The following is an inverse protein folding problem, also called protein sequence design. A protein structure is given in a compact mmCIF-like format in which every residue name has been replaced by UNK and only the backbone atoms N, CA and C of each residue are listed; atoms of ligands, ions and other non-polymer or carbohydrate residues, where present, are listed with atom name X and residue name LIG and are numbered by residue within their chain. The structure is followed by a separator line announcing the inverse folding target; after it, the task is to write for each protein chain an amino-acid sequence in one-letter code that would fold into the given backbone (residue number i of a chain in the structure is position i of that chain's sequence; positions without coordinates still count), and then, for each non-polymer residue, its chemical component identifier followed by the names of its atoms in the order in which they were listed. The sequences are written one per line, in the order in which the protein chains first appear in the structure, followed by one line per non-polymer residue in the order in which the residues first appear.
data_IF_812319877362
#
_entry.id   IF_812319877362
#
_cell.length_a   1.000
_cell.length_b   1.000
_cell.length_c   1.000
_cell.angle_alpha   90.00
_cell.angle_beta   90.00
_cell.angle_gamma   90.00
#
_symmetry.space_group_name_H-M   'P 1'
#
loop_
_entity.id
_entity.type
_entity.pdbx_description
1 polymer ?
#
# COMPACT_ATOMS: atom_id res chain seq x y z
N UNK A 1 -9.23 -7.36 23.63
CA UNK A 1 -8.98 -7.38 24.77
C UNK A 1 -8.78 -8.43 25.69
N UNK A 2 -9.66 -9.29 26.66
CA UNK A 2 -9.40 -10.30 27.47
C UNK A 2 -8.57 -11.56 26.73
N UNK A 3 -9.00 -11.98 25.55
CA UNK A 3 -8.05 -13.17 25.09
C UNK A 3 -6.62 -12.88 24.66
N UNK A 4 -6.25 -11.62 24.28
CA UNK A 4 -4.87 -10.91 24.32
C UNK A 4 -4.09 -11.05 25.41
N UNK A 5 -4.85 -10.78 26.63
CA UNK A 5 -4.37 -10.43 28.16
C UNK A 5 -4.15 -12.18 28.44
N UNK A 6 -4.63 -12.94 28.05
CA UNK A 6 -4.48 -14.19 28.32
C UNK A 6 -3.31 -15.17 27.91
N UNK A 7 -3.46 -14.75 26.55
CA UNK A 7 -2.31 -14.94 25.89
C UNK A 7 -0.71 -14.31 26.57
N UNK A 8 -0.49 -13.02 27.20
CA UNK A 8 -0.07 -12.35 27.36
C UNK A 8 0.47 -13.19 28.64
N UNK A 9 -0.41 -13.46 29.71
CA UNK A 9 -0.28 -14.52 30.89
C UNK A 9 0.39 -15.40 31.14
N UNK A 10 0.15 -15.98 29.49
CA UNK A 10 0.67 -18.04 29.77
C UNK A 10 2.15 -17.53 28.91
N UNK A 11 2.56 -16.66 28.21
CA UNK A 11 4.21 -16.12 27.99
C UNK A 11 4.60 -15.48 29.12
N UNK A 12 4.40 -14.56 30.15
CA UNK A 12 5.14 -14.24 30.73
C UNK A 12 6.13 -12.86 30.73
N UNK A 13 6.57 -12.07 31.19
CA UNK A 13 7.72 -10.90 31.07
C UNK A 13 8.61 -11.58 30.03
N UNK A 14 8.67 -10.53 29.11
CA UNK A 14 9.46 -10.44 27.58
C UNK A 14 10.68 -10.95 28.55
N UNK A 15 11.66 -11.57 28.32
CA UNK A 15 13.12 -11.92 28.07
C UNK A 15 13.86 -11.21 26.95
N UNK A 16 14.42 -10.45 26.92
CA UNK A 16 15.23 -9.99 25.76
C UNK A 16 16.89 -10.99 25.56
N UNK A 17 17.04 -11.77 26.63
CA UNK A 17 18.01 -12.41 26.34
C UNK A 17 17.73 -14.15 26.21
N UNK A 18 16.89 -14.21 25.66
CA UNK A 18 15.79 -15.08 25.11
C UNK A 18 15.16 -14.63 23.43
N UNK A 19 15.53 -13.79 23.47
CA UNK A 19 15.57 -13.15 22.27
C UNK A 19 16.42 -13.64 20.51
N UNK A 20 15.87 -15.10 20.54
CA UNK A 20 16.92 -15.57 18.93
C UNK A 20 17.24 -14.45 18.30
N UNK A 21 15.98 -14.17 18.02
CA UNK A 21 16.26 -12.71 16.39
C UNK A 21 17.24 -11.56 16.72
N UNK A 22 17.28 -10.76 18.35
CA UNK A 22 17.46 -10.29 18.42
C UNK A 22 19.64 -10.78 18.41
N UNK A 23 19.88 -12.00 19.45
CA UNK A 23 20.89 -12.43 19.09
C UNK A 23 21.54 -12.50 18.11
N UNK A 24 20.68 -13.41 17.06
CA UNK A 24 21.02 -13.51 15.75
C UNK A 24 21.54 -12.16 15.22
N UNK A 25 20.71 -11.26 15.22
CA UNK A 25 21.10 -9.89 14.95
C UNK A 25 22.59 -8.93 14.95
N UNK A 26 22.84 -9.09 16.53
CA UNK A 26 23.54 -9.03 16.91
C UNK A 26 25.03 -9.63 16.32
N UNK A 27 25.05 -11.06 16.78
CA UNK A 27 25.68 -11.68 15.49
C UNK A 27 26.23 -11.65 14.60
N UNK A 28 25.09 -11.34 13.44
CA UNK A 28 25.44 -10.79 12.27
C UNK A 28 26.16 -9.33 12.16
N UNK A 29 25.88 -8.48 12.87
CA UNK A 29 26.84 -7.18 13.23
C UNK A 29 27.93 -6.52 14.18
N UNK A 30 28.60 -8.20 14.77
CA UNK A 30 29.31 -8.18 15.55
C UNK A 30 30.48 -9.13 14.68
N UNK A 31 30.45 -10.37 14.09
CA UNK A 31 30.86 -11.53 14.13
C UNK A 31 31.32 -11.27 12.35
N UNK A 32 29.73 -11.30 11.52
CA UNK A 32 29.78 -11.51 10.17
C UNK A 32 30.09 -10.35 9.67
N UNK A 33 29.60 -8.73 10.20
CA UNK A 33 29.82 -7.75 9.33
C UNK A 33 30.23 -6.74 10.55
N UNK A 34 32.02 -6.72 11.18
CA UNK A 34 32.25 -6.23 12.11
C UNK A 34 32.82 -4.71 11.59
N UNK A 35 33.18 -4.84 10.13
CA UNK A 35 33.61 -2.97 10.44
C UNK A 35 32.87 -2.82 8.51
N UNK A 36 31.92 -3.23 8.64
CA UNK A 36 30.85 -2.98 7.59
C UNK A 36 29.37 -2.09 7.86
N UNK A 37 29.09 -1.43 7.78
CA UNK A 37 27.98 -0.63 7.71
C UNK A 37 26.45 -1.26 7.49
N UNK A 38 25.98 -1.38 8.40
CA UNK A 38 24.71 -2.27 8.48
C UNK A 38 23.41 -1.50 8.66
N UNK A 39 22.55 -1.22 7.73
CA UNK A 39 21.09 -0.65 8.00
C UNK A 39 20.22 -1.95 8.39
N UNK A 40 19.19 -1.51 9.72
CA UNK A 40 18.18 -2.63 9.87
C UNK A 40 17.22 -1.77 9.52
N UNK A 41 16.10 -2.18 9.15
CA UNK A 41 14.26 -1.88 8.79
C UNK A 41 13.82 -2.77 9.58
N UNK A 42 12.76 -2.07 9.90
CA UNK A 42 11.82 -2.29 11.15
C UNK A 42 10.27 -1.79 10.66
N UNK A 43 9.13 -2.28 10.70
CA UNK A 43 7.39 -1.61 10.57
C UNK A 43 7.58 -0.79 11.61
N UNK A 44 8.02 -1.07 12.73
CA UNK A 44 7.35 -0.51 14.19
C UNK A 44 8.79 0.70 14.94
N UNK A 45 8.19 1.40 15.01
CA UNK A 45 9.32 2.27 16.39
C UNK A 45 8.94 1.97 17.40
N UNK A 46 8.55 1.46 18.31
CA UNK A 46 8.51 0.55 19.24
C UNK A 46 9.79 -0.77 18.89
N UNK A 47 9.86 -1.18 17.97
CA UNK A 47 10.83 -2.13 17.39
C UNK A 47 12.42 -1.41 17.02
N UNK A 48 12.40 -0.37 16.76
CA UNK A 48 13.71 0.83 16.50
C UNK A 48 14.01 0.71 18.06
N UNK A 49 13.26 1.34 19.13
CA UNK A 49 13.59 1.41 20.33
C UNK A 49 14.22 0.73 20.92
N UNK A 50 13.74 -0.67 20.80
CA UNK A 50 14.00 -1.67 21.50
C UNK A 50 15.26 -2.23 21.36
N UNK A 51 15.57 -2.32 19.37
CA UNK A 51 16.79 -3.05 19.17
C UNK A 51 18.13 -1.95 19.31
N UNK A 52 17.83 -0.63 19.67
CA UNK A 52 18.53 0.70 19.55
C UNK A 52 18.90 0.08 20.87
N UNK A 53 18.42 0.38 22.08
CA UNK A 53 18.34 0.05 23.55
C UNK A 53 19.48 -1.59 24.03
N UNK A 54 18.67 -2.02 23.24
CA UNK A 54 19.60 -4.25 23.45
C UNK A 54 20.56 -3.99 22.64
N UNK A 55 21.05 -3.50 21.68
CA UNK A 55 22.31 -4.02 20.59
C UNK A 55 23.45 -2.89 21.43
N UNK A 56 22.68 -2.09 21.65
CA UNK A 56 24.20 -1.50 22.43
C UNK A 56 24.61 -2.01 23.81
N UNK A 57 23.41 -2.48 24.45
CA UNK A 57 24.10 -3.23 25.74
C UNK A 57 24.38 -4.98 25.56
N UNK A 58 24.21 -5.12 24.13
CA UNK A 58 25.17 -6.02 23.94
C UNK A 58 26.53 -5.83 23.06
N UNK A 59 26.91 -4.75 23.13
CA UNK A 59 28.45 -4.45 22.94
C UNK A 59 28.12 -3.60 21.60
N UNK A 60 27.04 -3.68 20.68
CA UNK A 60 27.21 -2.63 19.33
C UNK A 60 27.47 -1.51 19.56
N UNK A 61 28.98 -0.99 18.89
CA UNK A 61 29.02 0.61 19.30
C UNK A 61 28.60 1.57 17.42
N UNK A 62 28.62 2.78 18.20
CA UNK A 62 28.00 3.31 16.68
C UNK A 62 26.99 3.15 16.32
N UNK A 63 25.69 3.22 17.07
CA UNK A 63 24.83 2.37 16.62
C UNK A 63 23.23 4.18 16.72
N UNK A 64 22.83 3.58 16.20
CA UNK A 64 21.57 4.94 16.31
C UNK A 64 20.50 4.03 15.58
N UNK A 65 19.14 4.56 16.59
CA UNK A 65 17.85 4.65 16.18
C UNK A 65 17.29 5.41 15.18
N UNK A 66 15.83 5.27 14.50
CA UNK A 66 15.34 6.45 14.01
C UNK A 66 14.36 6.11 13.26
N UNK A 67 13.22 7.13 14.04
CA UNK A 67 11.87 6.90 13.59
C UNK A 67 11.11 8.09 13.53
N UNK A 68 9.78 8.24 12.72
CA UNK A 68 9.33 9.64 12.48
C UNK A 68 9.10 10.61 13.68
N UNK A 69 9.32 10.10 14.98
CA UNK A 69 9.33 11.09 15.88
C UNK A 69 10.78 11.72 16.20
N UNK A 70 11.75 11.34 15.75
CA UNK A 70 13.21 11.90 15.79
C UNK A 70 13.31 13.28 15.46
N UNK A 71 13.67 14.23 16.61
CA UNK A 71 13.96 15.64 16.57
C UNK A 71 14.63 15.51 14.99
N UNK A 72 15.81 15.08 14.63
CA UNK A 72 16.69 15.87 13.35
C UNK A 72 16.91 14.24 12.76
N UNK A 73 16.05 13.64 12.09
CA UNK A 73 16.41 12.11 11.30
C UNK A 73 17.33 12.70 10.03
N UNK A 74 17.28 13.45 9.49
CA UNK A 74 18.12 13.65 8.35
C UNK A 74 20.31 13.43 8.85
N UNK A 75 19.94 14.19 10.03
CA UNK A 75 21.37 14.46 10.66
C UNK A 75 21.84 12.66 10.70
N UNK A 76 21.04 11.66 11.60
CA UNK A 76 21.15 10.44 11.60
C UNK A 76 21.76 10.05 10.53
N UNK A 77 20.90 10.60 9.47
CA UNK A 77 21.46 9.36 7.77
C UNK A 77 22.35 10.06 7.37
N UNK A 78 22.86 11.05 7.59
CA UNK A 78 24.01 12.30 7.36
C UNK A 78 25.14 11.67 8.33
N UNK A 79 25.16 11.37 9.55
CA UNK A 79 26.11 10.30 10.26
C UNK A 79 26.62 9.10 10.17
N UNK A 80 25.45 8.23 9.56
CA UNK A 80 25.40 6.91 8.97
C UNK A 80 26.31 7.19 7.33
N UNK A 81 25.67 7.53 6.72
CA UNK A 81 25.90 7.80 5.16
C UNK A 81 26.87 9.46 4.41
N UNK A 82 28.30 9.47 5.06
CA UNK A 82 28.73 10.80 5.19
C UNK A 82 29.10 10.91 3.38
N UNK A 83 29.51 9.67 3.61
CA UNK A 83 30.14 10.47 2.00
C UNK A 83 29.22 10.72 0.98
N UNK A 84 28.26 9.16 0.74
CA UNK A 84 26.89 9.69 -0.40
C UNK A 84 26.25 10.95 -0.14
N UNK A 85 26.14 11.92 1.23
CA UNK A 85 25.58 13.18 1.43
C UNK A 85 26.67 14.31 1.54
N UNK A 86 28.26 14.24 1.45
CA UNK A 86 28.57 14.76 1.27
C UNK A 86 29.35 15.88 3.00
N UNK A 87 28.96 14.77 3.24
CA UNK A 87 29.13 15.37 5.54
C UNK A 87 29.53 14.89 6.40
N UNK A 88 31.08 14.30 5.51
CA UNK A 88 32.13 13.44 5.89
C UNK A 88 33.06 14.34 7.12
N UNK A 89 32.69 16.08 7.07
CA UNK A 89 32.63 16.85 8.40
C UNK A 89 32.20 16.69 9.62
N UNK A 90 30.78 16.47 9.41
CA UNK A 90 29.82 16.79 10.16
C UNK A 90 30.31 15.19 10.88
N UNK A 91 30.41 13.99 9.94
CA UNK A 91 30.49 12.91 10.98
C UNK A 91 32.16 12.86 11.69
N UNK A 92 32.86 13.50 11.32
CA UNK A 92 34.48 13.37 12.27
C UNK A 92 34.28 14.20 12.81
N UNK A 93 33.29 14.99 13.28
CA UNK A 93 32.63 16.30 14.45
C UNK A 93 32.12 15.10 15.51
N UNK A 94 31.06 14.59 14.52
CA UNK A 94 29.76 13.92 15.87
C UNK A 94 29.73 12.90 16.02
N UNK A 95 30.75 12.09 15.58
CA UNK A 95 30.74 10.67 15.02
C UNK A 95 30.17 9.90 13.90
N UNK A 96 31.02 8.97 13.66
CA UNK A 96 30.15 7.97 12.38
C UNK A 96 29.58 7.47 12.88
N UNK A 97 28.05 6.87 12.58
CA UNK A 97 28.00 6.18 12.27
C UNK A 97 27.66 4.46 11.95
N UNK A 98 27.69 3.72 12.25
CA UNK A 98 28.46 1.95 11.29
C UNK A 98 26.76 1.17 11.36
N UNK A 99 26.07 1.41 12.32
CA UNK A 99 24.65 0.96 12.76
C UNK A 99 23.48 1.72 12.73
N UNK A 100 22.60 1.79 11.41
CA UNK A 100 21.43 2.22 11.58
C UNK A 100 20.47 1.29 11.95
N UNK A 101 19.18 1.66 12.81
CA UNK A 101 17.73 1.15 12.80
C UNK A 101 16.55 2.17 12.16
N UNK A 102 15.96 1.86 11.63
CA UNK A 102 15.02 2.87 10.48
C UNK A 102 13.49 1.86 10.86
N UNK A 103 12.65 2.96 11.16
CA UNK A 103 11.50 2.52 9.71
C UNK A 103 11.57 3.19 8.70
N UNK A 104 10.29 2.01 7.78
CA UNK A 104 10.44 2.77 6.09
C UNK A 104 10.06 4.10 6.22
N UNK A 105 9.64 5.03 7.20
CA UNK A 105 8.96 6.50 7.04
C UNK A 105 9.89 7.16 6.63
N UNK A 106 11.37 7.02 7.80
CA UNK A 106 12.22 7.58 7.91
C UNK A 106 13.31 7.48 6.37
N UNK A 107 13.39 6.27 6.30
CA UNK A 107 14.41 6.16 5.08
C UNK A 107 13.79 6.45 3.49
N UNK A 108 12.76 6.74 3.35
CA UNK A 108 12.36 7.78 2.31
C UNK A 108 12.96 9.34 1.73
N UNK A 109 13.61 9.02 0.85
CA UNK A 109 14.41 10.33 0.09
C UNK A 109 15.61 10.13 1.12
N UNK A 110 16.50 9.62 2.03
CA UNK A 110 17.85 10.09 2.02
C UNK A 110 18.68 9.04 0.89
N UNK A 111 19.82 9.48 1.20
CA UNK A 111 20.92 8.77 0.37
C UNK A 111 21.55 8.21 1.36
N UNK A 112 21.83 6.42 0.94
CA UNK A 112 22.26 5.91 2.15
C UNK A 112 23.54 4.63 1.52
N UNK A 113 23.96 5.17 0.11
CA UNK A 113 24.90 4.20 -0.30
C UNK A 113 25.73 4.03 0.68
N UNK A 114 26.45 4.37 1.54
CA UNK A 114 27.57 4.34 1.82
C UNK A 114 27.50 2.65 2.75
N UNK A 115 25.83 2.31 3.02
CA UNK A 115 26.03 1.00 3.33
C UNK A 115 26.04 -0.30 2.31
N UNK A 116 26.43 -1.36 2.14
CA UNK A 116 26.61 -2.37 1.55
C UNK A 116 25.43 -3.92 2.02
N UNK A 117 24.82 -3.15 3.33
CA UNK A 117 24.20 -4.44 4.13
C UNK A 117 22.69 -4.24 4.94
N UNK A 118 21.94 -4.37 4.02
CA UNK A 118 20.33 -4.19 4.55
C UNK A 118 19.79 -5.18 4.81
N UNK A 119 19.12 -5.01 6.62
CA UNK A 119 18.99 -6.13 7.23
C UNK A 119 16.94 -5.82 7.30
N UNK A 120 16.42 -6.68 6.77
CA UNK A 120 14.87 -6.39 7.26
C UNK A 120 14.09 -7.65 8.42
N UNK A 121 14.30 -6.25 10.04
CA UNK A 121 14.04 -7.38 11.16
C UNK A 121 12.55 -7.99 10.57
N UNK A 122 12.12 -6.81 10.27
CA UNK A 122 10.42 -7.82 9.84
C UNK A 122 10.32 -7.77 8.41
N UNK A 123 9.32 -8.65 7.85
CA UNK A 123 9.30 -8.87 6.70
C UNK A 123 8.31 -7.55 6.45
N UNK A 124 8.30 -6.88 4.74
CA UNK A 124 6.73 -6.22 4.99
C UNK A 124 5.97 -6.58 4.24
N UNK A 125 4.54 -6.75 4.11
CA UNK A 125 3.63 -7.45 3.36
C UNK A 125 4.03 -7.22 2.07
N UNK A 126 4.33 -5.95 1.94
CA UNK A 126 4.44 -5.78 0.46
C UNK A 126 6.26 -5.65 -0.19
N UNK A 127 6.38 -6.41 -1.18
CA UNK A 127 7.39 -6.91 -1.30
C UNK A 127 8.13 -5.42 -2.08
N UNK A 128 7.41 -4.69 -2.82
CA UNK A 128 7.77 -3.05 -3.47
C UNK A 128 8.36 -2.54 -2.49
N UNK A 129 7.86 -2.86 -1.09
CA UNK A 129 9.24 -1.85 0.22
C UNK A 129 10.39 -2.63 0.25
N UNK A 130 10.47 -3.93 0.17
CA UNK A 130 12.04 -4.54 0.25
C UNK A 130 13.15 -4.52 -1.13
N UNK A 131 12.33 -4.20 -2.31
CA UNK A 131 12.94 -3.50 -3.49
C UNK A 131 13.49 -1.86 -3.21
N UNK A 132 12.19 -1.34 -2.69
CA UNK A 132 11.99 0.57 -2.15
C UNK A 132 13.42 1.05 -1.13
N UNK A 133 13.91 -0.49 -0.05
CA UNK A 133 15.01 -0.62 0.82
C UNK A 133 16.14 -0.62 0.18
N UNK A 134 15.96 -1.90 -0.25
CA UNK A 134 17.12 -1.49 -1.38
C UNK A 134 17.95 -1.00 -2.01
N UNK A 135 16.63 -0.20 -3.17
CA UNK A 135 17.20 1.18 -3.60
C UNK A 135 17.06 2.08 -3.00
N UNK A 136 17.64 2.47 -1.76
CA UNK A 136 17.66 3.25 -1.10
C UNK A 136 19.72 3.43 -0.54
N UNK A 137 20.22 2.14 -0.95
CA UNK A 137 21.55 1.94 -0.76
C UNK A 137 21.67 1.54 -2.18
N UNK A 138 20.74 0.87 -2.98
CA UNK A 138 21.45 0.44 -5.20
C UNK A 138 20.94 1.80 -5.45
N UNK A 139 22.13 2.36 -5.75
CA UNK A 139 22.01 4.10 -6.45
C UNK A 139 22.98 4.45 -6.83
N UNK A 140 23.36 5.28 -8.33
CA UNK A 140 24.18 5.57 -8.76
C UNK A 140 25.03 6.42 -6.81
N UNK A 141 26.73 6.12 -7.43
CA UNK A 141 27.40 5.92 -6.17
C UNK A 141 27.42 5.08 -5.08
N UNK A 142 26.90 4.35 -5.30
CA UNK A 142 27.46 3.18 -4.63
C UNK A 142 28.69 2.65 -4.98
N UNK A 143 29.75 1.77 -4.12
CA UNK A 143 31.04 1.72 -4.46
C UNK A 143 31.01 0.10 -3.97
N UNK A 144 30.47 -0.75 -3.53
CA UNK A 144 30.35 -1.41 -3.04
C UNK A 144 29.84 -2.88 -3.96
N UNK A 145 30.42 -3.50 -5.20
CA UNK A 145 30.21 -4.39 -6.27
C UNK A 145 28.70 -5.41 -5.81
N UNK A 146 29.02 -5.81 -4.69
CA UNK A 146 27.33 -6.67 -4.16
C UNK A 146 26.42 -5.73 -2.59
N UNK A 147 25.27 -5.85 -2.81
CA UNK A 147 24.80 -5.61 -1.80
C UNK A 147 23.98 -6.70 -0.96
N UNK A 148 24.01 -6.61 0.01
CA UNK A 148 23.45 -8.18 0.35
C UNK A 148 22.37 -7.64 1.54
N UNK A 149 21.27 -8.25 1.45
CA UNK A 149 20.03 -8.47 1.75
C UNK A 149 19.74 -9.48 3.02
N UNK A 150 19.86 -9.48 3.94
CA UNK A 150 19.04 -10.53 5.15
C UNK A 150 17.84 -10.00 5.68
N UNK A 151 17.17 -11.28 5.59
CA UNK A 151 15.71 -11.06 6.23
C UNK A 151 15.66 -11.84 7.02
N UNK A 152 15.05 -11.90 8.22
CA UNK A 152 14.10 -12.86 9.26
C UNK A 152 12.66 -13.15 8.69
N UNK A 153 13.20 -15.18 8.46
CA UNK A 153 11.37 -15.24 8.44
C UNK A 153 11.09 -15.82 9.96
N UNK A 154 9.50 -15.35 9.34
CA UNK A 154 8.98 -16.44 10.82
C UNK A 154 9.53 -17.71 11.01
N UNK A 155 9.18 -18.23 12.12
CA UNK A 155 9.48 -19.63 12.55
C UNK A 155 8.37 -20.63 11.73
N UNK A 156 8.76 -21.83 11.36
CA UNK A 156 8.14 -22.79 10.59
C UNK A 156 6.87 -22.82 11.22
N UNK A 157 6.70 -22.90 12.25
CA UNK A 157 5.24 -23.07 12.62
C UNK A 157 4.03 -21.58 12.57
N UNK A 158 5.04 -20.72 12.40
CA UNK A 158 3.91 -19.40 11.88
C UNK A 158 3.73 -19.04 10.25
N UNK A 159 5.03 -19.98 9.49
CA UNK A 159 4.65 -19.44 8.23
C UNK A 159 3.93 -20.37 7.19
N UNK A 160 3.38 -21.51 8.39
CA UNK A 160 2.59 -22.77 7.62
C UNK A 160 1.04 -22.22 7.92
N UNK A 161 1.13 -21.26 8.63
CA UNK A 161 -0.16 -20.50 9.46
C UNK A 161 -0.56 -19.49 8.21
N UNK A 162 0.44 -18.32 7.79
CA UNK A 162 0.37 -17.16 7.43
C UNK A 162 0.62 -17.54 5.54
N UNK A 163 1.33 -18.73 5.27
CA UNK A 163 2.10 -18.18 4.56
C UNK A 163 2.74 -17.75 3.38
N UNK A 164 3.25 -16.68 4.61
CA UNK A 164 4.15 -15.47 4.28
C UNK A 164 5.02 -15.58 2.90
N UNK A 165 5.91 -16.72 2.97
CA UNK A 165 7.06 -16.82 2.65
C UNK A 165 6.82 -17.59 1.05
N UNK A 166 5.57 -18.26 1.01
CA UNK A 166 5.34 -18.99 -0.34
C UNK A 166 4.62 -17.66 -1.08
N UNK A 167 4.03 -16.53 -0.54
CA UNK A 167 3.16 -15.49 -1.25
C UNK A 167 4.44 -14.55 -1.20
N UNK A 168 4.95 -14.51 -0.54
CA UNK A 168 6.44 -13.09 -1.09
C UNK A 168 7.03 -13.99 -2.01
N UNK A 169 7.28 -15.42 -2.34
CA UNK A 169 8.04 -16.05 -3.68
C UNK A 169 7.21 -15.79 -5.17
N UNK A 170 6.18 -16.12 -4.71
CA UNK A 170 4.99 -15.66 -5.78
C UNK A 170 4.67 -14.95 -6.64
N UNK A 171 4.55 -13.34 -5.72
CA UNK A 171 4.97 -12.17 -5.94
C UNK A 171 6.45 -11.52 -6.35
N UNK A 172 7.42 -11.91 -6.28
CA UNK A 172 9.01 -11.66 -6.43
C UNK A 172 8.77 -12.51 -7.69
N UNK A 173 8.14 -13.66 -8.64
CA UNK A 173 7.99 -14.35 -9.63
C UNK A 173 7.47 -13.85 -10.84
N UNK A 174 6.06 -13.60 -10.21
CA UNK A 174 5.68 -12.05 -10.84
C UNK A 174 5.95 -11.14 -11.35
N UNK A 175 6.63 -10.04 -10.48
CA UNK A 175 7.21 -8.97 -10.80
C UNK A 175 8.56 -9.24 -11.39
N UNK A 176 9.50 -10.34 -11.67
CA UNK A 176 10.58 -10.09 -12.23
C UNK A 176 10.28 -10.95 -13.55
N UNK A 177 9.21 -11.20 -14.26
CA UNK A 177 8.21 -11.17 -15.26
C UNK A 177 8.12 -9.86 -16.18
N UNK A 178 8.05 -9.21 -15.26
CA UNK A 178 7.74 -7.54 -15.83
C UNK A 178 9.02 -6.59 -15.98
N UNK A 179 10.06 -6.67 -14.66
CA UNK A 179 10.96 -6.45 -14.41
C UNK A 179 12.35 -7.54 -15.16
N UNK A 180 12.98 -7.35 -16.14
CA UNK A 180 13.81 -8.10 -16.72
C UNK A 180 15.19 -7.32 -15.57
N UNK A 181 15.53 -8.11 -14.63
CA UNK A 181 16.47 -8.35 -13.40
C UNK A 181 16.91 -9.69 -13.11
N UNK A 182 18.13 -9.36 -12.80
CA UNK A 182 19.43 -10.76 -12.70
C UNK A 182 19.53 -10.69 -11.20
N UNK A 183 17.94 -10.85 -10.36
CA UNK A 183 18.32 -10.58 -9.00
C UNK A 183 17.87 -12.06 -8.21
N UNK A 184 18.57 -12.70 -7.77
CA UNK A 184 18.75 -13.56 -6.83
C UNK A 184 17.94 -13.54 -4.87
N UNK A 185 17.21 -13.56 -4.92
CA UNK A 185 16.70 -12.95 -3.63
C UNK A 185 16.47 -13.90 -2.34
N UNK A 186 17.08 -14.87 -2.49
CA UNK A 186 16.90 -16.05 -1.50
C UNK A 186 18.35 -17.12 -1.59
N UNK A 187 18.69 -17.48 -1.00
CA UNK A 187 20.11 -18.59 -1.16
C UNK A 187 19.76 -19.95 -1.55
N UNK A 188 18.76 -20.40 -0.98
CA UNK A 188 18.65 -21.73 -1.25
C UNK A 188 17.52 -22.07 -2.87
N UNK A 189 17.94 -21.25 -3.58
CA UNK A 189 17.98 -21.15 -5.35
C UNK A 189 18.28 -21.53 -6.08
N UNK A 190 18.63 -23.28 -5.79
CA UNK A 190 19.22 -23.93 -6.68
C UNK A 190 18.49 -24.37 -8.16
N UNK A 191 16.98 -24.01 -8.39
CA UNK A 191 16.10 -23.98 -9.05
C UNK A 191 15.98 -23.12 -9.89
N UNK A 192 17.08 -22.57 -10.32
CA UNK A 192 17.06 -21.44 -11.39
C UNK A 192 17.29 -22.34 -13.00
N UNK A 193 15.82 -22.90 -13.14
CA UNK A 193 15.70 -23.29 -14.41
C UNK A 193 13.99 -22.73 -14.85
N UNK A 194 14.46 -22.11 -16.01
CA UNK A 194 13.25 -21.38 -16.46
C UNK A 194 12.13 -22.62 -16.89
N UNK A 195 11.47 -22.84 -16.09
CA UNK A 195 10.24 -24.08 -16.25
C UNK A 195 8.62 -23.62 -16.78
N UNK A 196 8.33 -23.15 -17.76
CA UNK A 196 6.81 -22.76 -18.31
C UNK A 196 6.32 -23.86 -17.59
N UNK A 197 5.98 -23.95 -16.51
CA UNK A 197 4.26 -24.66 -16.48
C UNK A 197 3.78 -24.71 -14.84
N UNK A 198 2.71 -23.26 -14.59
CA UNK A 198 2.47 -24.20 -13.84
C UNK A 198 1.09 -23.19 -13.52
N UNK A 199 0.04 -23.53 -14.86
CA UNK A 199 -1.10 -22.82 -15.08
C UNK A 199 -2.43 -24.04 -14.53
N UNK A 200 -1.88 -24.97 -14.17
CA UNK A 200 -3.24 -26.06 -13.98
C UNK A 200 -2.67 -26.88 -12.83
N UNK A 201 -3.22 -26.06 -11.49
CA UNK A 201 -4.13 -26.90 -10.80
C UNK A 201 -4.86 -26.15 -9.50
N UNK A 202 -6.02 -26.52 -9.66
CA UNK A 202 -7.11 -25.91 -8.10
C UNK A 202 -6.94 -24.55 -7.95
N UNK A 203 -7.81 -23.80 -9.35
CA UNK A 203 -8.99 -22.69 -8.70
C UNK A 203 -9.76 -23.15 -7.67
N UNK A 204 -10.09 -22.23 -6.46
CA UNK A 204 -11.03 -22.66 -5.70
C UNK A 204 -10.25 -23.16 -4.26
N UNK A 205 -9.68 -22.06 -3.49
CA UNK A 205 -9.77 -21.72 -2.10
C UNK A 205 -9.16 -20.47 -1.70
N UNK A 206 -9.87 -19.80 -0.98
CA UNK A 206 -9.97 -18.64 -0.10
C UNK A 206 -10.53 -17.27 -0.94
N UNK A 207 -11.67 -17.52 -1.77
CA UNK A 207 -12.52 -16.71 -1.07
C UNK A 207 -13.24 -16.73 0.26
N UNK A 208 -12.78 -16.39 1.59
CA UNK A 208 -14.00 -16.19 2.19
C UNK A 208 -13.62 -15.36 3.92
N UNK A 209 -14.13 -14.35 4.32
CA UNK A 209 -14.17 -13.91 5.91
C UNK A 209 -12.62 -12.68 6.06
N UNK A 210 -13.37 -11.47 6.02
CA UNK A 210 -13.12 -10.54 7.14
C UNK A 210 -11.66 -10.00 7.13
N UNK A 211 -11.66 -8.90 6.83
CA UNK A 211 -10.77 -8.10 7.41
C UNK A 211 -9.11 -8.21 6.55
N UNK A 212 -8.97 -7.34 5.59
CA UNK A 212 -7.90 -7.56 4.99
C UNK A 212 -7.53 -6.44 3.66
N UNK A 213 -8.23 -5.22 3.91
CA UNK A 213 -7.53 -4.08 3.17
C UNK A 213 -6.42 -2.93 3.20
N UNK A 214 -5.70 -3.84 3.79
CA UNK A 214 -3.85 -3.38 3.70
C UNK A 214 -3.06 -4.13 3.61
N UNK A 215 -3.42 -5.58 2.84
CA UNK A 215 -2.87 -6.32 2.43
C UNK A 215 -2.28 -6.78 0.93
N UNK A 216 -2.38 -5.37 0.25
CA UNK A 216 -2.57 -5.43 -1.14
C UNK A 216 -1.51 -4.30 -1.79
N UNK A 217 -0.84 -4.41 -3.02
CA UNK A 217 -0.65 -3.76 -3.78
C UNK A 217 -1.55 -2.55 -4.12
N UNK A 218 -1.47 -0.57 -2.99
CA UNK A 218 -2.21 -0.14 -3.90
C UNK A 218 -2.59 0.18 -5.39
N UNK A 219 -3.70 -0.20 -5.61
CA UNK A 219 -3.97 -0.48 -7.26
C UNK A 219 -3.90 0.55 -7.33
N UNK A 220 -4.13 1.99 -6.88
CA UNK A 220 -3.83 3.74 -7.01
C UNK A 220 -2.38 3.83 -7.42
N UNK A 221 -1.34 3.11 -6.82
CA UNK A 221 0.10 3.84 -7.15
C UNK A 221 -0.03 2.86 -7.94
N UNK A 222 -0.17 1.52 -8.16
CA UNK A 222 0.35 0.82 -9.59
C UNK A 222 0.00 1.53 -10.95
N UNK A 223 -1.62 1.94 -10.93
CA UNK A 223 -1.95 2.89 -11.48
C UNK A 223 -1.78 4.31 -12.09
N UNK A 224 -0.87 4.92 -10.67
CA UNK A 224 -0.21 6.47 -11.12
C UNK A 224 0.85 5.62 -11.79
N UNK A 225 2.01 4.95 -11.18
CA UNK A 225 2.90 4.59 -11.72
C UNK A 225 3.10 4.02 -13.09
N UNK A 226 2.16 3.30 -13.86
CA UNK A 226 1.90 3.55 -15.17
C UNK A 226 1.54 4.42 -16.05
N UNK A 227 0.45 5.37 -15.31
CA UNK A 227 0.66 6.83 -15.69
C UNK A 227 1.56 7.53 -16.13
N UNK A 228 2.32 7.50 -15.08
CA UNK A 228 4.03 8.28 -14.55
C UNK A 228 4.83 7.30 -15.63
N UNK A 229 5.27 6.81 -16.46
CA UNK A 229 5.73 5.90 -16.69
C UNK A 229 5.64 5.84 -18.16
N UNK A 230 3.96 6.11 -18.82
CA UNK A 230 3.71 6.64 -19.94
C UNK A 230 3.80 7.91 -20.25
N UNK A 231 3.57 8.74 -19.41
CA UNK A 231 3.78 10.37 -19.98
C UNK A 231 5.01 10.62 -19.89
N UNK A 232 6.11 10.08 -19.23
CA UNK A 232 7.94 9.80 -18.78
C UNK A 232 8.42 9.61 -20.34
N UNK A 233 7.42 8.76 -21.57
CA UNK A 233 7.78 8.20 -22.19
C UNK A 233 7.50 9.32 -23.64
N UNK A 234 6.28 9.42 -22.83
CA UNK A 234 5.79 10.58 -24.25
C UNK A 234 5.51 11.76 -23.60
N UNK A 235 5.30 12.67 -23.35
CA UNK A 235 5.34 14.07 -22.82
C UNK A 235 3.80 14.80 -23.39
N UNK A 236 3.20 14.44 -24.60
CA UNK A 236 2.56 14.85 -25.17
C UNK A 236 0.87 14.11 -24.77
N UNK A 237 1.10 12.79 -23.98
CA UNK A 237 -0.30 11.60 -23.73
C UNK A 237 -0.53 12.97 -22.62
N UNK A 238 -0.33 13.29 -21.90
CA UNK A 238 -0.64 14.26 -20.66
C UNK A 238 -1.42 15.13 -20.69
N UNK A 239 -1.30 15.71 -22.04
CA UNK A 239 -2.29 16.74 -22.50
C UNK A 239 -3.67 16.13 -23.44
N UNK A 240 -3.11 15.01 -23.88
CA UNK A 240 -3.96 14.31 -24.98
C UNK A 240 -5.10 13.79 -23.98
N UNK A 241 -4.61 13.24 -22.80
CA UNK A 241 -5.62 12.24 -22.27
C UNK A 241 -6.00 13.19 -21.11
N UNK A 242 -6.08 13.96 -20.96
CA UNK A 242 -6.63 15.19 -19.71
C UNK A 242 -7.87 15.80 -21.05
N UNK A 243 -7.73 15.83 -22.03
CA UNK A 243 -8.69 16.48 -23.00
C UNK A 243 -9.88 15.43 -23.47
N UNK A 244 -9.40 14.36 -23.26
CA UNK A 244 -10.04 13.10 -23.86
C UNK A 244 -11.91 13.51 -23.19
N UNK A 245 -12.68 13.68 -23.82
CA UNK A 245 -14.36 13.78 -22.94
C UNK A 245 -14.44 12.47 -22.23
N UNK A 246 -15.43 12.55 -21.49
CA UNK A 246 -16.34 11.00 -21.16
C UNK A 246 -16.72 9.92 -21.77
N UNK A 247 -17.02 8.97 -21.55
CA UNK A 247 -17.62 7.97 -22.48
C UNK A 247 -16.96 7.24 -23.55
N UNK A 248 -15.38 7.53 -23.53
CA UNK A 248 -14.81 7.05 -24.36
C UNK A 248 -14.66 5.32 -24.40
N UNK A 249 -14.40 5.32 -26.05
CA UNK A 249 -14.41 3.18 -26.13
C UNK A 249 -13.25 3.57 -26.82
N UNK A 250 -12.75 2.30 -26.98
CA UNK A 250 -11.57 1.51 -27.66
C UNK A 250 -11.54 0.28 -27.56
N UNK A 251 -11.10 -0.72 -28.70
CA UNK A 251 -11.63 -2.02 -28.81
C UNK A 251 -9.89 -2.98 -28.97
N UNK A 252 -9.45 -3.94 -28.45
CA UNK A 252 -8.16 -4.45 -28.29
C UNK A 252 -7.95 -5.82 -28.85
N UNK A 253 -7.15 -6.70 -29.79
CA UNK A 253 -7.37 -7.76 -29.66
C UNK A 253 -6.67 -8.50 -28.09
N UNK A 254 -7.50 -9.19 -27.76
CA UNK A 254 -7.12 -10.26 -26.44
C UNK A 254 -7.31 -11.30 -26.23
N UNK A 255 -6.36 -12.28 -26.06
CA UNK A 255 -6.15 -13.83 -26.15
C UNK A 255 -6.46 -14.40 -25.02
N UNK A 256 -7.81 -15.14 -25.10
CA UNK A 256 -8.81 -15.38 -24.06
C UNK A 256 -9.02 -17.04 -23.70
N UNK A 257 -8.41 -17.20 -22.24
CA UNK A 257 -8.28 -18.40 -21.23
C UNK A 257 -9.46 -18.19 -20.39
N UNK A 258 -9.95 -19.50 -19.50
CA UNK A 258 -10.84 -19.54 -19.08
C UNK A 258 -11.05 -18.94 -18.10
N UNK A 259 -9.70 -18.80 -17.45
CA UNK A 259 -9.92 -17.92 -16.50
C UNK A 259 -9.78 -15.88 -16.91
N UNK A 260 -9.82 -15.97 -18.12
CA UNK A 260 -9.36 -14.74 -18.25
C UNK A 260 -10.37 -14.14 -19.90
N UNK A 261 -11.89 -14.23 -20.03
CA UNK A 261 -12.80 -14.33 -21.45
C UNK A 261 -12.40 -12.92 -21.88
N UNK A 262 -13.45 -13.30 -23.26
CA UNK A 262 -13.57 -11.95 -24.10
C UNK A 262 -14.49 -11.19 -23.42
N UNK A 263 -14.56 -9.56 -23.65
CA UNK A 263 -15.83 -9.25 -23.27
C UNK A 263 -15.53 -7.89 -23.29
N UNK A 264 -15.70 -7.14 -22.21
CA UNK A 264 -16.11 -5.71 -22.23
C UNK A 264 -15.96 -5.09 -20.69
N UNK A 265 -14.77 -3.94 -20.59
CA UNK A 265 -14.08 -3.57 -19.32
C UNK A 265 -14.37 -2.25 -19.47
N UNK A 266 -14.88 -1.88 -18.31
CA UNK A 266 -15.71 -0.63 -17.79
C UNK A 266 -15.26 0.12 -16.80
N UNK A 267 -14.96 1.88 -16.84
CA UNK A 267 -15.01 1.87 -15.57
C UNK A 267 -15.82 3.50 -15.39
N UNK A 268 -16.39 3.23 -14.06
CA UNK A 268 -17.46 3.99 -13.78
C UNK A 268 -17.25 5.01 -12.85
N UNK A 269 -17.44 6.35 -12.90
CA UNK A 269 -17.81 7.37 -11.68
C UNK A 269 -19.33 7.24 -10.82
N UNK A 270 -19.58 6.55 -9.94
CA UNK A 270 -20.71 6.90 -8.99
C UNK A 270 -20.94 8.25 -8.83
N UNK A 271 -22.21 8.16 -7.94
CA UNK A 271 -23.26 9.70 -7.82
C UNK A 271 -22.63 10.09 -6.70
N UNK A 272 -22.00 9.17 -5.45
CA UNK A 272 -21.29 9.40 -4.37
C UNK A 272 -19.30 9.84 -4.69
N UNK A 273 -19.24 9.76 -5.43
CA UNK A 273 -17.90 9.96 -6.13
C UNK A 273 -17.05 8.54 -6.08
N UNK A 274 -17.67 7.18 -5.76
CA UNK A 274 -17.14 6.39 -5.74
C UNK A 274 -16.59 5.60 -7.55
N UNK A 275 -15.73 5.89 -7.73
CA UNK A 275 -14.91 5.50 -8.94
C UNK A 275 -14.71 3.81 -8.84
N UNK A 276 -15.63 2.78 -10.19
CA UNK A 276 -15.88 1.25 -9.87
C UNK A 276 -15.10 0.99 -11.31
N UNK A 277 -14.39 -0.16 -11.44
CA UNK A 277 -14.09 -1.13 -12.15
C UNK A 277 -14.70 -2.20 -12.66
N UNK A 278 -14.84 -2.41 -13.53
CA UNK A 278 -15.43 -4.04 -13.47
C UNK A 278 -14.95 -4.82 -15.21
N UNK A 279 -15.02 -5.93 -15.22
CA UNK A 279 -15.35 -6.59 -16.54
C UNK A 279 -16.42 -7.67 -16.73
N UNK A 280 -16.77 -7.43 -17.55
CA UNK A 280 -17.95 -7.99 -18.13
C UNK A 280 -17.38 -9.54 -19.16
N UNK A 281 -18.06 -10.66 -19.22
CA UNK A 281 -17.64 -11.16 -20.26
C UNK A 281 -19.00 -11.20 -21.44
N UNK A 282 -18.59 -11.80 -22.65
CA UNK A 282 -19.71 -11.81 -23.81
C UNK A 282 -20.96 -12.98 -23.35
N UNK A 283 -20.93 -13.52 -22.25
CA UNK A 283 -22.40 -14.12 -21.68
C UNK A 283 -23.25 -13.13 -20.82
N UNK A 284 -22.13 -12.23 -20.76
CA UNK A 284 -22.91 -11.32 -19.56
C UNK A 284 -22.43 -10.99 -18.13
N UNK A 285 -21.68 -12.01 -17.88
CA UNK A 285 -21.35 -12.55 -16.16
C UNK A 285 -20.55 -11.36 -15.86
N UNK A 286 -20.26 -10.85 -14.91
CA UNK A 286 -19.27 -10.04 -14.43
C UNK A 286 -18.54 -11.24 -13.71
N UNK A 287 -16.97 -10.59 -14.48
CA UNK A 287 -15.67 -11.80 -14.13
C UNK A 287 -15.04 -11.13 -13.29
N UNK A 288 -14.55 -9.96 -12.98
CA UNK A 288 -14.41 -9.44 -11.59
C UNK A 288 -14.43 -7.85 -11.68
N UNK A 289 -14.43 -7.36 -10.28
CA UNK A 289 -14.37 -5.67 -9.95
C UNK A 289 -13.12 -5.48 -9.63
N UNK A 290 -12.13 -6.24 -9.42
CA UNK A 290 -10.58 -5.77 -8.85
C UNK A 290 -9.98 -5.01 -9.88
N UNK A 291 -9.48 -3.96 -9.46
CA UNK A 291 -8.94 -2.81 -10.32
C UNK A 291 -7.75 -3.31 -10.96
N UNK A 292 -7.15 -4.59 -10.14
CA UNK A 292 -5.94 -5.05 -10.74
C UNK A 292 -5.93 -5.66 -11.67
N UNK A 293 -6.79 -6.20 -11.71
CA UNK A 293 -7.40 -7.85 -12.83
C UNK A 293 -7.95 -6.54 -13.97
N UNK A 294 -8.79 -5.63 -13.83
CA UNK A 294 -8.90 -4.93 -14.81
C UNK A 294 -7.95 -4.25 -15.53
N UNK A 295 -7.18 -3.37 -14.77
CA UNK A 295 -5.99 -3.19 -15.34
C UNK A 295 -5.22 -4.10 -16.54
N UNK A 296 -4.78 -5.08 -15.42
CA UNK A 296 -3.78 -6.01 -16.17
C UNK A 296 -4.98 -6.30 -17.89
N UNK A 297 -5.96 -6.89 -17.83
CA UNK A 297 -7.20 -7.01 -18.64
C UNK A 297 -6.81 -5.32 -19.80
N UNK A 298 -6.32 -4.32 -19.63
CA UNK A 298 -6.32 -3.79 -20.08
C UNK A 298 -5.08 -3.11 -20.72
N UNK A 299 -4.00 -3.45 -20.05
CA UNK A 299 -2.71 -3.54 -20.39
C UNK A 299 -2.03 -4.05 -21.90
N UNK A 300 -1.46 -3.30 -22.90
CA UNK A 300 -1.04 -3.08 -23.83
C UNK A 300 0.33 -2.33 -24.45
N UNK A 301 1.07 -3.01 -25.46
CA UNK A 301 2.26 -1.96 -25.84
C UNK A 301 1.36 -0.97 -26.23
N UNK A 302 2.42 0.16 -26.48
CA UNK A 302 2.44 1.52 -27.31
C UNK A 302 1.83 1.23 -28.73
N UNK A 303 2.78 0.21 -29.63
CA UNK A 303 2.03 -0.26 -30.85
C UNK A 303 1.02 -0.74 -31.07
N UNK A 304 0.10 -0.85 -29.79
CA UNK A 304 -0.96 -1.97 -30.12
C UNK A 304 -2.15 -1.11 -30.87
N UNK A 305 -2.25 -1.79 -32.26
CA UNK A 305 -3.38 -1.19 -33.16
C UNK A 305 -4.77 -1.07 -33.10
N UNK A 306 -5.61 -0.32 -32.52
CA UNK A 306 -7.19 -0.21 -32.07
C UNK A 306 -7.99 -0.79 -33.31
N UNK A 307 -8.91 -1.84 -32.47
CA UNK A 307 -10.10 -2.58 -33.60
C UNK A 307 -11.09 -2.16 -34.01
N UNK A 308 -11.96 -2.28 -34.89
CA UNK A 308 -13.38 -2.21 -34.94
C UNK A 308 -14.07 -2.36 -33.79
N UNK A 309 -14.91 -1.54 -32.90
CA UNK A 309 -15.64 -1.80 -31.76
C UNK A 309 -16.76 -2.99 -32.43
N UNK A 310 -16.91 -4.05 -31.23
CA UNK A 310 -17.78 -5.37 -31.76
C UNK A 310 -19.19 -4.60 -31.55
N UNK A 311 -19.85 -5.09 -32.34
CA UNK A 311 -21.14 -5.01 -32.33
C UNK A 311 -22.07 -4.98 -30.68
N UNK A 312 -21.91 -5.91 -30.42
CA UNK A 312 -22.10 -6.14 -28.64
C UNK A 312 -21.26 -5.56 -27.61
N UNK A 313 -20.54 -4.44 -27.92
CA UNK A 313 -19.75 -3.59 -26.87
C UNK A 313 -20.35 -2.98 -26.21
N UNK A 314 -21.42 -2.79 -26.61
CA UNK A 314 -22.65 -1.23 -25.76
C UNK A 314 -23.41 -2.04 -24.68
N UNK A 315 -24.03 -3.25 -25.13
CA UNK A 315 -24.91 -4.23 -24.24
C UNK A 315 -23.73 -4.95 -23.83
N UNK A 316 -22.64 -5.01 -23.35
CA UNK A 316 -21.89 -5.66 -22.19
C UNK A 316 -21.46 -4.63 -21.82
N UNK A 317 -21.20 -3.20 -21.92
CA UNK A 317 -20.78 -1.93 -20.96
C UNK A 317 -22.08 -1.52 -20.24
N UNK A 318 -23.47 -1.48 -20.86
CA UNK A 318 -24.75 -1.64 -19.91
C UNK A 318 -25.09 -2.84 -19.29
N UNK A 319 -24.67 -4.09 -19.15
CA UNK A 319 -24.91 -4.95 -18.40
C UNK A 319 -23.89 -3.98 -17.19
N UNK A 320 -22.60 -4.45 -17.42
CA UNK A 320 -21.73 -4.18 -16.50
C UNK A 320 -22.41 -3.16 -15.53
N UNK A 321 -22.26 -1.95 -16.11
CA UNK A 321 -22.84 -0.50 -15.14
C UNK A 321 -24.15 -1.33 -14.63
N UNK A 322 -25.18 -1.56 -14.74
CA UNK A 322 -26.01 -2.20 -14.05
C UNK A 322 -25.70 -3.23 -13.26
N UNK A 323 -25.37 -3.78 -13.46
CA UNK A 323 -24.77 -4.77 -12.02
C UNK A 323 -23.67 -4.14 -10.87
N UNK A 324 -22.60 -2.67 -11.46
CA UNK A 324 -21.99 -2.94 -10.77
C UNK A 324 -22.93 -1.78 -9.91
N UNK A 325 -23.54 -1.04 -10.22
CA UNK A 325 -24.73 0.31 -9.76
C UNK A 325 -25.69 -0.76 -8.57
N UNK A 326 -26.15 -1.91 -9.08
CA UNK A 326 -27.08 -3.02 -8.13
C UNK A 326 -26.20 -3.55 -6.84
N UNK A 327 -24.95 -3.97 -7.09
CA UNK A 327 -24.15 -4.33 -6.02
C UNK A 327 -23.76 -3.51 -5.03
N UNK A 328 -23.29 -2.45 -5.63
CA UNK A 328 -23.06 -0.96 -4.84
C UNK A 328 -23.91 -0.96 -4.04
N UNK A 329 -25.31 -1.02 -4.38
CA UNK A 329 -26.44 -0.85 -2.94
C UNK A 329 -26.80 -1.84 -2.34
N UNK A 330 -26.14 -3.02 -2.42
CA UNK A 330 -26.40 -4.07 -2.09
C UNK A 330 -25.23 -4.58 -1.09
N UNK A 331 -24.04 -4.50 -1.65
CA UNK A 331 -22.61 -4.55 -0.21
C UNK A 331 -22.33 -3.51 0.59
N UNK A 332 -22.92 -1.81 0.39
CA UNK A 332 -22.38 -1.14 1.24
C UNK A 332 -23.91 -1.09 1.73
N UNK A 333 -23.90 -1.27 3.16
CA UNK A 333 -25.09 -0.71 4.05
C UNK A 333 -25.04 1.07 3.76
N UNK A 334 -25.84 1.60 4.27
CA UNK A 334 -25.75 3.23 4.41
C UNK A 334 -24.70 4.18 3.93
N UNK A 335 -23.54 3.57 4.28
CA UNK A 335 -22.20 4.58 4.22
C UNK A 335 -20.94 3.76 3.23
N UNK A 336 -21.42 3.10 2.15
CA UNK A 336 -20.92 2.46 1.17
C UNK A 336 -19.54 1.78 1.53
N UNK A 337 -18.26 0.98 0.74
CA UNK A 337 -17.64 0.26 1.04
C UNK A 337 -16.86 0.53 2.50
N UNK A 338 -16.24 -0.54 3.01
CA UNK A 338 -15.30 -0.04 4.24
C UNK A 338 -13.79 0.33 3.84
N UNK A 339 -13.29 0.55 2.97
CA UNK A 339 -12.43 1.15 2.11
C UNK A 339 -12.23 2.70 1.85
N UNK A 340 -13.58 3.13 1.84
CA UNK A 340 -14.11 4.76 1.15
C UNK A 340 -13.91 5.23 2.36
N UNK A 341 -13.66 6.77 2.19
CA UNK A 341 -13.52 7.68 2.87
C UNK A 341 -14.51 8.11 3.83
N UNK A 342 -15.87 8.04 3.37
CA UNK A 342 -17.06 8.05 4.35
C UNK A 342 -17.50 6.67 5.20
N UNK A 343 -16.83 5.98 5.05
CA UNK A 343 -16.80 4.75 6.08
C UNK A 343 -15.57 5.02 7.06
N UNK A 344 -14.41 4.87 6.48
CA UNK A 344 -13.39 5.01 7.58
C UNK A 344 -13.71 6.17 8.81
N UNK A 345 -13.74 6.91 7.99
CA UNK A 345 -14.04 8.94 8.79
C UNK A 345 -15.59 8.36 10.12
N UNK A 346 -16.47 7.91 9.40
CA UNK A 346 -17.98 7.27 9.79
C UNK A 346 -17.14 6.34 11.00
N UNK A 347 -16.27 5.67 11.01
CA UNK A 347 -16.33 4.49 12.12
C UNK A 347 -15.18 4.83 13.17
N UNK A 348 -14.00 5.69 12.35
CA UNK A 348 -13.22 6.56 13.81
C UNK A 348 -13.89 7.88 14.22
N UNK A 349 -14.91 8.35 13.94
CA UNK A 349 -15.53 9.15 15.03
C UNK A 349 -16.32 8.94 15.56
N UNK A 350 -16.98 7.72 15.13
CA UNK A 350 -17.72 6.89 15.96
C UNK A 350 -17.15 6.56 17.26
N UNK A 351 -15.68 6.04 17.04
CA UNK A 351 -15.14 5.34 18.39
C UNK A 351 -14.41 6.33 18.80
N UNK A 352 -14.12 7.49 18.61
CA UNK A 352 -13.88 8.96 19.14
C UNK A 352 -15.11 9.17 19.95
N UNK A 353 -16.01 9.51 19.79
CA UNK A 353 -17.14 9.90 20.58
C UNK A 353 -17.65 9.05 21.79
N UNK A 354 -17.30 7.71 21.74
CA UNK A 354 -17.76 6.49 22.71
C UNK A 354 -16.51 6.34 23.52
N UNK A 355 -15.02 6.76 23.05
CA UNK A 355 -13.90 6.63 24.11
C UNK A 355 -14.00 7.73 25.37
N UNK A 356 -14.59 9.02 24.88
CA UNK A 356 -15.29 10.08 25.70
C UNK A 356 -16.32 10.18 26.67
N UNK A 357 -17.31 8.97 25.92
CA UNK A 357 -18.67 9.09 27.08
C UNK A 357 -18.19 9.07 28.26
N UNK A 358 -18.71 10.16 28.90
CA UNK A 358 -18.28 10.28 30.43
C UNK A 358 -17.09 10.46 31.55
N UNK A 359 -16.62 11.15 30.79
CA UNK A 359 -14.85 11.38 31.00
C UNK A 359 -14.84 13.25 30.69
N UNK A 360 -13.38 13.40 31.13
CA UNK A 360 -13.30 14.91 30.96
C UNK A 360 -12.69 15.04 29.64
N UNK A 361 -12.72 16.00 28.66
CA UNK A 361 -12.25 16.49 27.63
C UNK A 361 -10.59 17.24 27.84
N UNK A 362 -10.29 17.02 27.01
CA UNK A 362 -8.80 17.56 26.85
C UNK A 362 -9.32 18.75 26.61
N UNK A 363 -8.30 19.89 26.58
CA UNK A 363 -8.38 21.22 26.19
C UNK A 363 -8.03 21.53 24.38
N UNK A 364 -8.13 20.78 24.24
CA UNK A 364 -7.95 20.45 22.41
C UNK A 364 -8.70 19.97 21.67
N UNK A 365 -9.69 19.30 22.64
CA UNK A 365 -10.83 18.32 21.80
C UNK A 365 -11.76 19.22 21.27
N UNK A 366 -12.10 18.49 20.12
CA UNK A 366 -13.34 19.09 19.15
C UNK A 366 -14.40 19.01 19.94
N UNK A 367 -15.27 19.97 19.63
CA UNK A 367 -16.96 19.96 20.76
C UNK A 367 -17.14 18.48 20.33
N UNK A 368 -17.87 17.57 21.01
CA UNK A 368 -18.41 16.42 21.11
C UNK A 368 -19.96 16.07 20.56
N UNK A 369 -20.60 17.15 20.59
CA UNK A 369 -22.18 17.33 20.44
C UNK A 369 -21.87 17.77 18.87
N UNK A 370 -21.05 18.50 18.50
CA UNK A 370 -20.68 18.89 16.86
C UNK A 370 -20.40 17.73 16.06
N UNK A 371 -19.11 17.12 16.59
CA UNK A 371 -18.55 15.78 15.97
C UNK A 371 -19.96 14.58 16.19
N UNK A 372 -20.72 14.49 16.86
CA UNK A 372 -21.64 13.56 16.67
C UNK A 372 -22.83 13.72 15.51
N UNK A 373 -23.06 15.46 16.01
CA UNK A 373 -23.83 15.80 14.41
C UNK A 373 -23.00 15.63 12.93
N UNK A 374 -22.09 16.03 13.21
CA UNK A 374 -21.42 15.79 11.88
C UNK A 374 -21.13 14.18 11.31
N UNK A 375 -20.86 13.25 12.53
CA UNK A 375 -21.70 11.83 12.15
C UNK A 375 -22.53 11.30 11.70
N UNK A 376 -23.23 11.53 12.24
CA UNK A 376 -24.88 11.08 11.64
C UNK A 376 -25.02 11.98 10.32
N UNK A 377 -24.55 13.30 9.75
CA UNK A 377 -25.05 13.93 8.92
C UNK A 377 -23.74 12.88 7.63
N UNK A 378 -22.40 12.29 8.20
CA UNK A 378 -21.92 11.50 7.01
C UNK A 378 -22.82 10.27 6.78
N UNK A 379 -23.74 9.30 7.87
CA UNK A 379 -24.01 8.41 7.43
C UNK A 379 -25.34 8.51 7.39
N UNK A 380 -25.98 10.11 6.93
CA UNK A 380 -27.14 9.93 6.46
C UNK A 380 -27.16 9.93 4.88
N UNK A 381 -26.10 10.80 4.83
CA UNK A 381 -26.07 11.86 3.45
C UNK A 381 -24.27 11.60 3.08
N UNK A 382 -23.98 11.12 1.52
CA UNK A 382 -22.71 11.58 0.99
C UNK A 382 -21.56 12.69 1.31
N UNK A 383 -20.71 12.31 0.96
CA UNK A 383 -19.43 13.20 0.92
C UNK A 383 -19.62 14.18 -0.13
N UNK A 384 -19.61 15.59 -0.03
CA UNK A 384 -19.59 16.17 -1.48
C UNK A 384 -17.47 15.81 -1.96
N UNK A 385 -17.62 16.36 -3.01
CA UNK A 385 -16.18 15.75 -3.30
C UNK A 385 -15.15 16.26 -2.97
N UNK A 386 -15.13 18.05 -2.59
CA UNK A 386 -13.89 18.44 -1.67
C UNK A 386 -13.78 18.10 -0.38
N UNK A 387 -14.58 17.90 0.30
CA UNK A 387 -14.89 16.98 1.63
C UNK A 387 -14.03 15.24 1.61
N UNK A 388 -14.45 14.88 0.77
CA UNK A 388 -13.60 13.49 0.49
C UNK A 388 -12.19 13.96 0.08
N UNK A 389 -11.87 14.69 -0.23
CA UNK A 389 -10.45 15.08 -0.74
C UNK A 389 -9.80 15.02 0.29
N UNK A 390 -10.50 16.26 1.07
CA UNK A 390 -10.13 16.71 1.90
C UNK A 390 -9.93 15.69 3.43
N UNK A 391 -10.62 14.98 3.58
CA UNK A 391 -10.93 13.81 4.80
C UNK A 391 -9.62 12.52 4.12
N UNK A 392 -9.57 12.36 2.85
CA UNK A 392 -8.83 11.29 2.18
C UNK A 392 -6.82 11.83 2.49
N UNK A 393 -6.98 13.29 2.48
CA UNK A 393 -5.73 13.55 3.04
C UNK A 393 -5.23 13.55 4.18
N UNK A 394 -6.11 13.68 5.63
CA UNK A 394 -5.95 13.32 6.79
C UNK A 394 -6.09 11.98 6.78
N UNK A 395 -6.72 11.06 6.53
CA UNK A 395 -6.65 9.39 6.70
C UNK A 395 -5.39 9.27 6.09
N UNK A 396 -4.94 9.28 4.77
CA UNK A 396 -3.32 9.26 4.39
C UNK A 396 -1.76 9.72 5.41
N UNK A 397 -2.31 10.92 5.98
CA UNK A 397 -1.28 11.55 6.96
C UNK A 397 -1.49 10.67 7.93
N UNK A 398 -2.80 9.92 8.70
CA UNK A 398 -2.06 9.19 10.32
C UNK A 398 -2.73 10.10 10.77
N UNK A 399 -3.45 11.46 10.41
CA UNK A 399 -3.92 12.42 11.33
C UNK A 399 -4.81 12.12 12.42
N UNK A 400 -4.40 12.59 13.87
CA UNK A 400 -5.08 11.91 14.92
C UNK A 400 -7.04 12.47 14.94
N UNK A 401 -7.36 11.62 15.53
CA UNK A 401 -9.25 11.51 15.50
C UNK A 401 -9.76 13.16 15.98
N UNK A 402 -9.01 13.58 16.96
CA UNK A 402 -9.08 15.00 16.87
C UNK A 402 -8.96 16.21 15.96
N UNK A 403 -8.22 16.02 15.69
CA UNK A 403 -7.37 16.68 14.13
C UNK A 403 -9.05 16.44 12.96
N UNK A 404 -9.51 15.08 12.76
CA UNK A 404 -10.39 14.64 12.49
C UNK A 404 -11.55 15.27 12.59
N UNK A 405 -11.86 15.15 13.44
CA UNK A 405 -13.17 15.91 14.48
C UNK A 405 -13.21 17.70 13.94
N UNK A 406 -12.11 18.27 14.39
CA UNK A 406 -11.94 19.52 13.69
C UNK A 406 -12.48 20.34 12.69
N UNK A 407 -11.64 18.84 11.58
CA UNK A 407 -11.84 19.20 10.12
C UNK A 407 -13.11 18.67 9.55
N UNK A 408 -14.13 17.83 10.19
CA UNK A 408 -15.40 17.51 9.82
C UNK A 408 -16.29 18.40 10.17
N UNK A 409 -16.28 19.35 11.48
CA UNK A 409 -16.38 20.38 11.95
C UNK A 409 -16.95 21.64 11.33
N UNK A 410 -15.77 21.91 10.99
CA UNK A 410 -15.12 22.85 9.72
C UNK A 410 -15.84 23.08 8.78
N UNK A 411 -15.77 21.94 8.26
CA UNK A 411 -16.15 21.67 6.13
C UNK A 411 -18.06 21.53 6.41
N UNK A 412 -18.39 21.37 7.86
CA UNK A 412 -20.07 21.23 7.98
C UNK A 412 -20.33 22.16 8.54
N UNK A 413 -19.68 23.37 9.02
CA UNK A 413 -19.79 24.96 9.17
C UNK A 413 -19.95 25.69 7.75
N UNK A 414 -19.38 25.17 6.89
CA UNK A 414 -19.18 25.74 5.66
C UNK A 414 -20.29 25.37 4.69
N UNK A 415 -21.53 24.19 5.60
CA UNK A 415 -21.76 23.74 4.09
C UNK A 415 -21.46 22.66 3.09
N UNK A 416 -20.22 22.36 3.22
CA UNK A 416 -19.06 21.50 2.17
C UNK A 416 -18.38 20.10 2.77
N UNK A 417 -19.40 19.82 3.88
CA UNK A 417 -19.30 18.04 4.23
C UNK A 417 -20.25 17.01 3.31
N UNK A 418 -21.51 16.97 3.52
CA UNK A 418 -21.83 16.45 2.70
C UNK A 418 -23.38 16.58 1.71
N UNK A 419 -23.78 16.24 1.15
CA UNK A 419 -24.87 16.55 -0.21
C UNK A 419 -26.03 16.73 0.14
N UNK A 420 -27.00 17.85 0.50
CA UNK A 420 -28.59 17.46 1.01
C UNK A 420 -29.16 16.80 0.31
N UNK A 421 -30.42 15.81 1.16
CA UNK A 421 -31.16 15.04 0.57
C UNK A 421 -31.86 15.20 -1.29
N UNK A 422 -32.07 16.42 -1.64
CA UNK A 422 -32.62 17.17 -2.94
C UNK A 422 -31.37 16.79 -4.11
N UNK A 423 -30.18 17.02 -3.60
CA UNK A 423 -29.37 17.18 -4.87
C UNK A 423 -28.38 15.97 -5.38
N UNK A 424 -28.94 15.37 -4.37
CA UNK A 424 -28.09 13.62 -4.20
C UNK A 424 -28.81 12.89 -5.44
N UNK A 425 -30.01 13.24 -5.85
CA UNK A 425 -30.69 12.52 -6.45
C UNK A 425 -30.42 12.59 -7.98
N UNK A 426 -30.25 13.82 -8.18
CA UNK A 426 -29.37 14.53 -9.69
C UNK A 426 -28.02 13.69 -10.49
N UNK A 427 -27.09 12.86 -9.43
CA UNK A 427 -26.15 12.85 -10.10
C UNK A 427 -26.14 11.67 -10.41
N UNK A 428 -26.67 11.25 -12.01
CA UNK A 428 -26.55 10.16 -12.71
C UNK A 428 -25.26 9.28 -12.66
N UNK A 429 -24.83 8.37 -12.43
CA UNK A 429 -23.07 7.77 -12.98
C UNK A 429 -22.85 7.71 -14.28
N UNK A 430 -22.01 8.02 -14.42
CA UNK A 430 -20.96 8.61 -14.91
C UNK A 430 -20.07 7.46 -15.65
N UNK A 431 -20.65 7.05 -17.05
CA UNK A 431 -19.50 6.24 -17.86
C UNK A 431 -18.43 6.90 -18.11
N UNK A 432 -17.20 6.49 -17.71
CA UNK A 432 -15.72 7.34 -17.66
C UNK A 432 -14.90 6.57 -19.25
N UNK A 433 -15.25 5.34 -19.34
CA UNK A 433 -14.25 5.07 -19.93
C UNK A 433 -14.73 3.32 -20.36
N UNK A 434 -14.49 2.69 -21.67
CA UNK A 434 -14.55 1.07 -21.60
C UNK A 434 -13.67 0.79 -22.76
N UNK A 435 -13.54 -0.87 -22.46
CA UNK A 435 -12.39 -1.37 -23.41
C UNK A 435 -12.67 -2.37 -23.91
N UNK A 436 -13.26 -2.58 -24.89
CA UNK A 436 -13.45 -4.22 -25.77
C UNK A 436 -12.39 -5.26 -25.89
N UNK A 437 -13.07 -6.58 -25.59
CA UNK A 437 -11.89 -7.46 -25.18
C UNK A 437 -12.16 -8.54 -26.32
N UNK A 438 -11.52 -8.67 -27.62
CA UNK A 438 -11.81 -9.36 -28.94
C UNK A 438 -10.86 -10.33 -29.27
N UNK A 439 -11.63 -11.21 -29.61
CA UNK A 439 -10.33 -12.68 -30.01
C UNK A 439 -9.06 -12.06 -31.05
N UNK A 440 -8.20 -12.69 -31.32
CA UNK A 440 -6.82 -12.42 -31.78
C UNK A 440 -6.79 -13.41 -32.67
#
# INVERSE_FOLDING_TARGET
MRALLNVLAHCGEWDPAKDAKLLALANLIQNEHPDEKVLVFTQFADTVAYLSERLQRLGVTELAGVTAAAADPTRLAWRFSPRSNGKEELARREGELRVLVATDVLSEGQNLQDAAIIVNYDLPWAIIRLIQRAGRVDRIGQRSATIRCYSFVPADGLDQIINLRARIRSRLRQNAEVVGTDETFFEDDEDARPLIDLYNERAGVLDEGSGGDELGVDPTSEAYQIWKNAIDADPKLQRTIEQLPDVIYATKGYEATAAVPLGALVFIRASDGNDTLGWVNERRDVVTESTLDVLRGAACHPNTPGLPRSPEHHALVEHGVRHMLTEQSRAGGHLGRPSGARYRVYERLKRYTESFQGKTLPLTAPNLDEVKRATQDIYDHPLKGGATDAINRLLRSGAPDEEIGHRVIELRNRDELTVPRGEAATMEPKIICSMGLVGR
#
